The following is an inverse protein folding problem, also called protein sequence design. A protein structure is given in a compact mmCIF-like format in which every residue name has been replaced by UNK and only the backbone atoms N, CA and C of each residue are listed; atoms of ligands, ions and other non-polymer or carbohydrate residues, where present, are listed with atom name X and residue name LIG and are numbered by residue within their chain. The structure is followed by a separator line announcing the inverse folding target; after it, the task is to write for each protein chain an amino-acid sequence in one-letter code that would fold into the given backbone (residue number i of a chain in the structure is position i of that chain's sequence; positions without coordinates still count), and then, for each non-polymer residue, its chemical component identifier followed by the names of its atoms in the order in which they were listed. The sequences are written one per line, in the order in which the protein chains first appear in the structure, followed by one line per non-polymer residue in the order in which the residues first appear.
data_IF_680171302425
#
_entry.id   IF_680171302425
#
_cell.length_a   1.000
_cell.length_b   1.000
_cell.length_c   1.000
_cell.angle_alpha   90.00
_cell.angle_beta   90.00
_cell.angle_gamma   90.00
#
_symmetry.space_group_name_H-M   'P 1'
#
loop_
_entity.id
_entity.type
_entity.pdbx_description
1 polymer ?
#
# COMPACT_ATOMS: atom_id res chain seq x y z
N UNK A 1 8.66 15.55 4.39
CA UNK A 1 8.74 14.67 4.15
C UNK A 1 9.51 14.69 2.68
N UNK A 2 9.06 15.04 1.67
CA UNK A 2 10.51 15.67 0.61
C UNK A 2 12.10 15.63 0.76
N UNK A 3 12.09 16.25 1.94
CA UNK A 3 14.00 15.90 2.33
C UNK A 3 14.18 14.08 2.54
N UNK A 4 13.28 13.93 3.64
CA UNK A 4 13.20 12.28 3.35
C UNK A 4 13.65 11.27 2.32
N UNK A 5 12.71 12.06 0.91
CA UNK A 5 12.26 11.19 0.29
C UNK A 5 13.84 11.22 -0.56
N UNK A 6 14.84 12.14 -0.77
CA UNK A 6 15.89 11.93 -0.93
C UNK A 6 17.02 11.44 -0.19
N UNK A 7 16.47 10.40 0.52
CA UNK A 7 17.94 9.86 1.50
C UNK A 7 17.54 8.33 1.23
N UNK A 8 19.12 7.99 0.98
CA UNK A 8 18.89 5.97 1.04
C UNK A 8 18.75 5.72 2.38
N UNK A 9 17.30 5.15 2.44
CA UNK A 9 17.08 4.37 4.14
C UNK A 9 17.27 3.28 4.30
N UNK A 10 18.14 3.04 5.20
CA UNK A 10 18.68 1.70 5.50
C UNK A 10 18.35 1.10 7.02
N UNK A 11 17.35 0.23 7.17
CA UNK A 11 16.67 -0.46 8.75
C UNK A 11 17.94 -0.81 9.16
N UNK A 12 18.45 0.11 10.53
CA UNK A 12 19.78 -0.81 11.42
C UNK A 12 18.99 -1.88 12.42
N UNK A 13 17.79 -1.23 13.26
CA UNK A 13 17.25 -2.04 14.16
C UNK A 13 15.40 -2.28 13.97
N UNK A 14 14.87 -2.34 15.00
CA UNK A 14 13.56 -2.78 15.13
C UNK A 14 12.79 -0.40 15.25
N UNK A 15 13.57 0.33 15.34
CA UNK A 15 13.37 1.38 15.76
C UNK A 15 14.46 2.62 14.91
N UNK A 16 15.40 1.68 14.74
CA UNK A 16 15.95 2.99 13.78
C UNK A 16 16.28 2.70 12.66
N UNK A 17 16.84 3.60 11.93
CA UNK A 17 17.06 3.79 10.16
C UNK A 17 18.13 4.22 10.18
N UNK A 18 19.35 4.10 9.49
CA UNK A 18 20.26 4.90 8.95
C UNK A 18 19.73 5.90 7.67
N UNK A 19 20.14 6.85 7.67
CA UNK A 19 19.55 7.62 6.10
C UNK A 19 21.03 8.46 6.00
N UNK A 20 21.62 8.07 4.56
CA UNK A 20 22.15 8.49 4.14
C UNK A 20 21.87 9.28 2.83
N UNK A 21 22.76 10.69 2.79
CA UNK A 21 22.16 12.24 1.83
C UNK A 21 23.37 12.13 1.53
N UNK A 22 23.63 12.74 0.09
CA UNK A 22 24.34 13.04 -0.78
C UNK A 22 24.59 14.39 -0.98
N UNK A 23 24.93 15.45 -0.39
CA UNK A 23 25.15 16.82 0.09
C UNK A 23 25.39 17.76 -1.64
N UNK A 24 25.47 18.35 -1.98
CA UNK A 24 26.08 19.47 -2.62
C UNK A 24 27.31 19.63 -3.36
N UNK A 25 28.08 18.91 -2.04
CA UNK A 25 29.83 19.07 -2.22
C UNK A 25 29.88 17.63 -2.78
N UNK A 26 29.17 16.36 -2.60
CA UNK A 26 29.61 15.05 -3.10
C UNK A 26 29.78 14.65 -1.83
N UNK A 27 29.90 14.90 -0.76
CA UNK A 27 30.13 14.28 0.43
C UNK A 27 28.53 13.51 1.19
N UNK A 28 28.64 12.36 1.75
CA UNK A 28 27.80 11.84 2.14
C UNK A 28 27.33 11.85 3.50
N UNK A 29 26.16 12.14 4.17
CA UNK A 29 26.02 13.26 5.84
C UNK A 29 25.04 11.89 5.80
N UNK A 30 25.33 11.27 7.32
CA UNK A 30 24.47 10.14 7.77
C UNK A 30 24.19 10.71 9.02
N UNK A 31 22.69 10.19 9.01
CA UNK A 31 21.72 10.53 10.11
C UNK A 31 21.07 9.33 10.75
N UNK A 32 20.67 9.27 12.05
CA UNK A 32 19.98 8.03 12.90
C UNK A 32 18.42 8.74 12.84
N UNK A 33 17.56 8.21 12.11
CA UNK A 33 16.14 8.40 12.68
C UNK A 33 15.33 7.39 13.28
N UNK A 34 15.06 7.42 14.40
CA UNK A 34 14.50 6.29 15.36
C UNK A 34 13.02 6.83 15.45
N UNK A 35 12.20 5.66 15.55
CA UNK A 35 10.70 5.92 15.14
C UNK A 35 10.19 5.39 16.38
N UNK A 36 8.95 6.18 16.90
CA UNK A 36 8.23 5.27 17.97
C UNK A 36 7.66 3.82 17.26
N UNK A 37 6.87 4.04 16.53
CA UNK A 37 6.31 2.79 15.66
C UNK A 37 6.67 2.08 14.10
N UNK A 38 7.02 1.40 13.92
CA UNK A 38 7.14 0.58 12.96
C UNK A 38 8.01 1.46 11.64
N UNK A 39 7.79 2.08 10.75
CA UNK A 39 8.47 3.01 9.61
C UNK A 39 8.46 4.53 9.95
N UNK A 40 7.82 5.06 11.05
CA UNK A 40 7.14 6.22 11.15
C UNK A 40 6.91 7.09 9.81
N UNK A 41 7.83 8.40 9.57
CA UNK A 41 7.47 8.87 8.64
C UNK A 41 7.56 8.57 7.73
N UNK A 42 8.96 7.53 7.29
CA UNK A 42 9.23 6.94 6.15
C UNK A 42 7.90 6.25 5.09
N UNK A 43 6.85 5.55 6.41
CA UNK A 43 5.65 5.10 5.90
C UNK A 43 4.83 5.77 4.28
N UNK A 44 5.30 6.79 4.49
CA UNK A 44 4.72 7.97 3.80
C UNK A 44 4.80 8.27 2.28
N UNK A 45 6.13 7.87 2.16
CA UNK A 45 7.11 7.79 0.53
C UNK A 45 6.60 6.25 -0.05
N UNK A 46 5.58 5.23 0.53
CA UNK A 46 5.10 4.04 -0.36
C UNK A 46 4.19 4.97 -0.78
N UNK A 47 3.49 6.27 -0.73
CA UNK A 47 2.34 7.02 -1.51
C UNK A 47 2.45 7.93 -2.44
N UNK A 48 4.05 7.75 -3.11
CA UNK A 48 4.49 8.16 -4.24
C UNK A 48 4.12 7.00 -5.24
N UNK A 49 3.16 7.73 -6.39
CA UNK A 49 2.85 6.64 -7.38
C UNK A 49 2.15 6.03 -7.33
N UNK A 50 1.34 5.95 -5.73
CA UNK A 50 0.35 5.28 -5.27
C UNK A 50 -0.96 5.47 -5.90
N UNK A 51 -1.72 4.67 -6.82
CA UNK A 51 -3.22 5.48 -7.55
C UNK A 51 -4.31 4.18 -7.16
N UNK A 52 -5.10 4.99 -6.53
CA UNK A 52 -6.50 4.01 -6.14
C UNK A 52 -6.90 2.99 -7.67
N UNK A 53 -6.96 1.62 -7.11
CA UNK A 53 -7.77 0.91 -7.96
C UNK A 53 -9.14 1.73 -8.28
N UNK A 54 -9.58 1.36 -9.50
CA UNK A 54 -10.70 1.95 -10.29
C UNK A 54 -11.77 1.44 -9.64
N UNK A 55 -11.84 -0.21 -9.42
CA UNK A 55 -12.67 -0.94 -9.22
C UNK A 55 -12.71 -2.09 -8.16
N UNK A 56 -13.25 -2.66 -7.16
CA UNK A 56 -13.03 -3.16 -6.40
C UNK A 56 -13.24 -4.64 -6.67
N UNK A 57 -14.14 -5.17 -7.95
CA UNK A 57 -13.85 -6.47 -8.51
C UNK A 57 -13.91 -6.57 -9.98
N UNK A 58 -13.13 -7.12 -10.11
CA UNK A 58 -12.99 -7.72 -11.89
C UNK A 58 -14.02 -8.31 -12.48
N UNK A 59 -15.08 -7.99 -13.26
CA UNK A 59 -16.03 -8.44 -13.78
C UNK A 59 -16.14 -9.03 -15.53
N UNK A 60 -15.11 -9.96 -15.48
CA UNK A 60 -15.45 -10.51 -16.68
C UNK A 60 -16.51 -10.68 -16.93
N UNK A 61 -16.84 -9.49 -18.35
CA UNK A 61 -18.37 -9.47 -18.73
C UNK A 61 -19.16 -10.64 -19.04
N UNK A 62 -19.61 -11.56 -18.47
CA UNK A 62 -20.05 -13.18 -19.12
C UNK A 62 -20.33 -14.00 -18.05
N UNK A 63 -19.44 -13.96 -16.99
CA UNK A 63 -19.50 -14.82 -15.48
C UNK A 63 -20.68 -14.62 -14.68
N UNK A 64 -21.89 -13.43 -14.90
CA UNK A 64 -23.05 -13.30 -13.69
C UNK A 64 -23.69 -14.93 -13.84
N UNK A 65 -23.85 -15.61 -12.34
CA UNK A 65 -24.34 -16.43 -12.42
C UNK A 65 -25.71 -16.33 -12.74
N UNK A 66 -26.09 -16.82 -13.63
CA UNK A 66 -28.08 -16.97 -14.11
C UNK A 66 -28.19 -17.19 -12.75
N UNK A 67 -28.87 -16.98 -11.75
CA UNK A 67 -29.87 -16.85 -10.83
C UNK A 67 -31.06 -17.50 -11.39
N UNK A 68 -31.25 -18.65 -12.00
CA UNK A 68 -32.44 -18.81 -12.36
C UNK A 68 -33.58 -18.96 -11.20
N UNK A 69 -34.74 -18.27 -11.44
CA UNK A 69 -35.83 -18.64 -10.48
C UNK A 69 -35.81 -19.65 -10.27
N UNK A 70 -36.12 -19.88 -8.88
CA UNK A 70 -36.35 -21.01 -8.67
C UNK A 70 -37.73 -21.19 -8.81
N UNK A 71 -38.51 -22.36 -9.39
CA UNK A 71 -39.74 -22.85 -9.67
C UNK A 71 -40.45 -23.09 -8.25
N UNK A 72 -40.81 -22.03 -6.93
CA UNK A 72 -41.07 -22.37 -6.29
C UNK A 72 -43.21 -22.63 -6.88
N UNK A 73 -42.87 -23.30 -7.60
CA UNK A 73 -44.96 -23.50 -8.07
C UNK A 73 -45.10 -24.75 -7.54
N UNK A 74 -44.96 -25.54 -6.63
CA UNK A 74 -45.07 -27.05 -5.90
C UNK A 74 -45.62 -27.08 -4.75
N UNK A 75 -46.93 -26.25 -4.54
CA UNK A 75 -47.69 -26.41 -3.70
C UNK A 75 -48.87 -27.49 -3.85
N UNK A 76 -48.94 -28.74 -4.92
CA UNK A 76 -50.00 -29.02 -5.36
C UNK A 76 -50.79 -28.95 -3.82
N UNK A 77 -52.22 -28.74 -3.75
CA UNK A 77 -53.19 -28.31 -2.61
C UNK A 77 -53.74 -30.47 -2.62
N UNK A 78 -53.57 -30.88 -1.85
CA UNK A 78 -54.79 -31.80 -1.43
C UNK A 78 -54.83 -32.13 0.22
#
# INVERSE_FOLDING_TARGET
IRWLAQAKAEKWDESRYRLTFTMPDGLPVTWILRTEMGSGPLVLLKLRGFTLPKEIFDTTPGDDPVISPVDDDNREAE
#
